data_IF_093621709760
#
_entry.id   IF_093621709760
#
_cell.length_a   1.000
_cell.length_b   1.000
_cell.length_c   1.000
_cell.angle_alpha   90.00
_cell.angle_beta   90.00
_cell.angle_gamma   90.00
#
_symmetry.space_group_name_H-M   'P 1'
#
loop_
_entity.id
_entity.type
_entity.pdbx_description
1 polymer ?
#
# COMPACT_ATOMS: atom_id res chain seq x y z
N UNK A 1 18.38 -60.78 -2.91
CA UNK A 1 19.94 -59.58 -2.52
C UNK A 1 18.87 -58.53 -3.34
N UNK A 2 18.08 -57.52 -3.24
CA UNK A 2 17.49 -56.42 -3.98
C UNK A 2 18.52 -54.94 -3.96
N UNK A 3 19.59 -55.18 -5.27
CA UNK A 3 20.21 -53.99 -4.78
C UNK A 3 19.38 -52.73 -5.30
N UNK A 4 19.37 -51.82 -4.63
CA UNK A 4 19.13 -50.52 -3.97
C UNK A 4 20.16 -49.90 -4.97
N UNK A 5 19.47 -49.35 -6.33
CA UNK A 5 20.60 -48.25 -7.03
C UNK A 5 20.14 -47.20 -6.37
N UNK A 6 21.10 -45.91 -5.79
CA UNK A 6 21.34 -44.76 -5.45
C UNK A 6 21.36 -43.97 -6.49
N UNK A 7 19.83 -43.30 -6.83
CA UNK A 7 20.01 -42.41 -8.01
C UNK A 7 21.53 -41.40 -7.79
N UNK A 8 22.22 -41.48 -8.82
CA UNK A 8 23.75 -40.71 -8.96
C UNK A 8 23.54 -39.10 -8.51
N UNK A 9 24.10 -38.46 -8.24
CA UNK A 9 23.96 -36.83 -7.54
C UNK A 9 23.59 -36.35 -9.16
N UNK A 10 24.10 -36.51 -9.84
CA UNK A 10 23.69 -36.26 -11.13
C UNK A 10 22.03 -36.40 -12.34
N UNK A 11 21.28 -37.42 -11.55
CA UNK A 11 20.18 -37.70 -11.53
C UNK A 11 19.36 -37.19 -10.17
N UNK A 12 19.67 -36.71 -9.51
CA UNK A 12 18.98 -35.65 -8.10
C UNK A 12 19.25 -34.41 -8.86
N UNK A 13 20.04 -33.87 -9.37
CA UNK A 13 20.17 -32.50 -10.04
C UNK A 13 19.55 -32.38 -11.39
N UNK A 14 19.09 -33.63 -12.32
CA UNK A 14 18.36 -33.39 -13.33
C UNK A 14 16.67 -33.58 -13.21
N UNK A 15 16.48 -33.75 -11.78
CA UNK A 15 15.05 -33.76 -11.09
C UNK A 15 14.34 -32.60 -10.58
N UNK A 16 15.56 -31.95 -9.87
CA UNK A 16 15.45 -30.45 -9.38
C UNK A 16 15.80 -29.33 -10.30
N UNK A 17 15.96 -29.58 -11.77
CA UNK A 17 15.31 -28.48 -12.86
C UNK A 17 14.21 -27.80 -12.51
N UNK A 18 13.87 -26.79 -11.65
CA UNK A 18 12.30 -26.38 -11.26
C UNK A 18 12.06 -25.57 -10.01
N UNK A 19 13.31 -26.18 -9.10
CA UNK A 19 12.46 -26.22 -7.21
C UNK A 19 13.92 -25.53 -6.97
N UNK A 20 13.16 -24.71 -6.25
CA UNK A 20 14.43 -24.16 -5.02
C UNK A 20 14.54 -24.75 -4.15
N UNK A 21 15.73 -24.36 -3.61
CA UNK A 21 16.08 -25.14 -1.94
C UNK A 21 15.47 -25.17 -0.89
N UNK A 22 13.96 -24.87 -0.92
CA UNK A 22 13.34 -25.01 -0.24
C UNK A 22 11.97 -26.07 -0.33
N UNK A 23 12.18 -26.72 -1.97
CA UNK A 23 11.81 -28.08 -2.54
C UNK A 23 10.69 -27.17 -3.25
N UNK A 24 10.04 -25.38 -3.44
CA UNK A 24 9.18 -25.37 -4.26
C UNK A 24 9.24 -25.06 -5.60
N UNK A 25 8.57 -24.68 -6.06
CA UNK A 25 8.37 -24.11 -7.52
C UNK A 25 9.52 -22.97 -7.89
N UNK A 26 10.92 -23.29 -8.69
CA UNK A 26 11.72 -21.77 -8.62
C UNK A 26 11.64 -20.60 -8.82
N UNK A 27 11.35 -19.75 -7.87
CA UNK A 27 11.35 -18.16 -7.88
C UNK A 27 12.09 -17.58 -9.28
N UNK A 28 11.77 -16.66 -9.97
CA UNK A 28 11.94 -15.73 -11.10
C UNK A 28 12.01 -13.81 -10.99
N UNK A 29 11.81 -13.71 -9.43
CA UNK A 29 11.59 -12.38 -9.26
C UNK A 29 12.75 -11.68 -9.38
N UNK A 30 13.45 -10.44 -9.86
CA UNK A 30 14.44 -9.83 -10.16
C UNK A 30 14.36 -8.61 -9.33
N UNK A 31 15.01 -7.78 -8.87
CA UNK A 31 14.97 -6.30 -8.58
C UNK A 31 14.61 -5.70 -9.57
N UNK A 32 13.91 -6.23 -10.80
CA UNK A 32 12.75 -4.94 -11.36
C UNK A 32 11.65 -5.23 -10.99
N UNK A 33 11.31 -6.58 -10.67
CA UNK A 33 9.82 -7.20 -10.21
C UNK A 33 9.62 -6.70 -8.73
N UNK A 34 10.52 -6.92 -8.14
CA UNK A 34 10.45 -6.27 -6.58
C UNK A 34 10.07 -5.25 -6.52
N UNK A 35 11.02 -4.17 -7.77
CA UNK A 35 10.91 -2.64 -7.23
C UNK A 35 9.02 -1.95 -8.02
N UNK A 36 9.05 -3.15 -8.69
CA UNK A 36 7.44 -2.83 -9.41
C UNK A 36 6.38 -2.95 -8.44
N UNK A 37 6.47 -4.20 -7.48
CA UNK A 37 5.47 -4.61 -6.74
C UNK A 37 5.56 -3.03 -5.53
N UNK A 38 7.06 -3.18 -5.39
CA UNK A 38 7.09 -1.89 -4.04
C UNK A 38 6.36 -0.58 -4.63
N UNK A 39 6.90 0.03 -5.82
CA UNK A 39 6.62 1.51 -5.98
C UNK A 39 4.69 1.28 -6.27
N UNK A 40 4.42 -0.36 -7.08
CA UNK A 40 2.90 -0.48 -6.91
C UNK A 40 1.94 -0.07 -5.68
N UNK A 41 2.76 -0.75 -4.45
CA UNK A 41 2.36 -0.47 -3.26
C UNK A 41 2.52 0.68 -2.57
N UNK A 42 3.61 1.37 -3.13
CA UNK A 42 3.42 2.93 -2.66
C UNK A 42 3.09 4.07 -3.29
N UNK A 43 3.14 4.69 -4.53
CA UNK A 43 2.91 5.62 -5.20
C UNK A 43 1.30 5.89 -5.39
N UNK A 44 0.42 4.28 -4.78
CA UNK A 44 -0.41 4.72 -5.20
C UNK A 44 -1.54 6.15 -4.24
N UNK A 45 -2.73 5.68 -3.58
CA UNK A 45 -3.31 6.87 -2.95
C UNK A 45 -1.96 7.54 -2.14
N UNK A 46 -1.66 7.13 -1.59
CA UNK A 46 -0.54 7.69 -0.35
C UNK A 46 0.08 9.56 -1.41
N UNK A 47 0.37 9.10 -2.68
CA UNK A 47 0.84 10.29 -3.22
C UNK A 47 -0.27 11.20 -3.70
N UNK A 48 -1.71 10.92 -3.34
CA UNK A 48 -2.84 11.89 -3.61
C UNK A 48 -3.19 13.33 -2.73
N UNK A 49 -2.76 11.81 -0.85
CA UNK A 49 -2.99 13.08 0.21
C UNK A 49 -1.60 14.14 0.29
N UNK A 50 -0.26 14.15 -0.16
CA UNK A 50 0.73 14.44 0.25
C UNK A 50 0.60 15.79 0.25
N UNK A 51 0.14 16.53 -0.76
CA UNK A 51 -0.56 18.09 -0.99
C UNK A 51 -1.05 18.33 0.24
N UNK A 52 -1.66 18.08 0.76
CA UNK A 52 -2.73 18.37 1.66
C UNK A 52 -1.79 18.01 2.92
N UNK A 53 -0.65 16.93 2.93
CA UNK A 53 -0.39 16.85 4.27
C UNK A 53 0.67 17.88 4.16
N UNK A 54 1.35 18.62 3.46
CA UNK A 54 2.52 19.45 3.10
C UNK A 54 1.96 20.69 3.80
N UNK A 55 0.12 21.09 3.19
CA UNK A 55 -0.35 22.07 3.56
C UNK A 55 -1.10 22.37 4.90
N UNK A 56 -0.72 21.09 5.86
CA UNK A 56 -1.17 20.90 7.23
C UNK A 56 0.24 21.72 7.65
N UNK A 57 1.08 20.48 7.27
CA UNK A 57 2.54 20.77 8.24
C UNK A 57 3.31 22.08 7.92
N UNK A 58 3.34 22.49 6.60
CA UNK A 58 3.83 23.68 6.03
C UNK A 58 5.03 23.32 4.99
N UNK A 59 5.72 24.35 4.10
CA UNK A 59 7.06 24.78 3.80
C UNK A 59 8.16 24.21 4.70
N UNK A 60 8.48 24.35 6.00
CA UNK A 60 9.19 23.76 6.64
C UNK A 60 9.09 22.10 6.97
N UNK A 61 8.19 21.90 8.20
CA UNK A 61 7.84 20.88 8.73
C UNK A 61 7.39 19.70 7.41
N UNK A 62 6.51 20.13 6.58
CA UNK A 62 6.12 19.12 5.66
C UNK A 62 7.59 18.24 4.70
N UNK A 63 8.07 19.27 4.01
CA UNK A 63 9.28 18.63 3.10
C UNK A 63 10.19 17.35 4.36
N UNK A 64 10.16 18.38 5.64
CA UNK A 64 11.30 17.85 6.52
C UNK A 64 11.07 16.07 7.02
N UNK A 65 9.76 15.73 7.18
CA UNK A 65 8.84 15.14 7.82
C UNK A 65 8.82 13.93 6.28
N UNK A 66 9.05 14.11 5.69
CA UNK A 66 8.50 13.33 4.32
C UNK A 66 9.80 12.93 4.32
N UNK A 67 11.13 13.60 3.91
CA UNK A 67 12.75 12.83 3.76
C UNK A 67 12.83 11.98 5.19
N UNK A 68 12.53 12.57 6.39
CA UNK A 68 12.48 11.34 7.82
C UNK A 68 11.87 10.11 7.31
N UNK A 69 10.43 9.56 7.13
CA UNK A 69 9.76 8.73 6.82
C UNK A 69 10.42 7.98 6.10
N UNK A 70 10.67 8.73 5.10
CA UNK A 70 11.69 8.02 3.76
C UNK A 70 13.03 7.23 4.31
N UNK A 71 13.49 7.81 4.89
CA UNK A 71 14.88 7.24 5.52
C UNK A 71 14.05 6.16 6.91
N UNK A 72 13.35 6.34 7.62
CA UNK A 72 12.97 5.51 8.52
C UNK A 72 12.53 3.99 7.91
N UNK A 73 11.58 4.51 6.51
CA UNK A 73 10.75 3.08 6.08
C UNK A 73 12.14 2.50 5.22
N UNK A 74 12.99 3.43 4.84
CA UNK A 74 14.25 3.00 4.03
C UNK A 74 14.90 2.00 4.59
N UNK A 75 15.29 2.39 5.89
CA UNK A 75 16.54 1.67 7.04
C UNK A 75 15.91 0.40 7.98
N UNK A 76 14.48 0.02 8.02
CA UNK A 76 13.60 -0.76 8.86
C UNK A 76 13.70 -1.66 7.64
N UNK A 77 12.36 -0.92 6.80
CA UNK A 77 12.71 -2.10 5.66
C UNK A 77 13.79 -3.32 4.97
N UNK A 78 15.45 -1.98 5.22
CA UNK A 78 16.45 -3.35 5.07
C UNK A 78 16.46 -3.65 6.06
N UNK A 79 16.32 -3.67 7.52
CA UNK A 79 16.07 -4.55 8.61
C UNK A 79 15.63 -5.75 8.12
N UNK A 80 14.51 -5.70 8.09
CA UNK A 80 13.29 -6.58 7.53
C UNK A 80 13.90 -7.42 6.33
N UNK A 81 14.66 -6.55 5.33
CA UNK A 81 15.00 -8.33 4.04
C UNK A 81 16.11 -8.72 4.87
N UNK A 82 16.55 -8.66 5.61
CA UNK A 82 17.84 -9.93 6.29
C UNK A 82 17.00 -10.56 7.17
N UNK A 83 15.91 -10.28 7.56
CA UNK A 83 15.31 -11.10 8.58
C UNK A 83 13.94 -12.24 7.65
N UNK A 84 14.54 -12.43 6.29
CA UNK A 84 13.62 -13.17 5.13
C UNK A 84 14.38 -14.35 5.72
N UNK A 85 15.15 -14.99 6.12
CA UNK A 85 16.04 -16.35 6.47
C UNK A 85 16.78 -16.29 7.62
N UNK A 86 15.55 -17.59 8.32
CA UNK A 86 16.25 -17.81 9.87
C UNK A 86 17.43 -18.50 9.96
N UNK A 87 18.59 -18.12 10.79
CA UNK A 87 19.50 -18.78 10.91
C UNK A 87 20.69 -18.30 9.77
N UNK A 88 21.00 -19.31 9.41
CA UNK A 88 22.06 -18.80 8.29
C UNK A 88 21.64 -17.66 7.10
N UNK A 89 21.98 -16.66 6.93
CA UNK A 89 21.66 -15.53 5.73
C UNK A 89 21.65 -16.07 4.25
N UNK A 90 21.93 -17.44 4.30
CA UNK A 90 22.26 -17.66 2.56
C UNK A 90 21.36 -19.18 2.20
N UNK A 91 21.46 -20.13 3.47
CA UNK A 91 20.99 -21.56 3.81
C UNK A 91 19.83 -21.92 4.66
N UNK A 92 19.82 -20.81 5.70
CA UNK A 92 18.55 -20.84 6.33
C UNK A 92 17.03 -20.68 5.99
N UNK A 93 15.83 -21.05 7.05
CA UNK A 93 14.94 -21.41 6.50
C UNK A 93 14.04 -20.35 5.94
N UNK A 94 13.18 -20.06 4.97
CA UNK A 94 12.89 -18.95 4.45
C UNK A 94 11.74 -19.11 5.31
N UNK A 95 11.32 -17.37 5.12
CA UNK A 95 9.84 -17.36 5.78
C UNK A 95 9.26 -16.63 4.53
N UNK A 96 7.92 -17.36 4.20
CA UNK A 96 7.32 -16.74 3.08
C UNK A 96 6.45 -15.83 3.52
N UNK A 97 6.11 -15.20 4.87
CA UNK A 97 4.85 -14.09 5.07
C UNK A 97 5.96 -13.62 6.27
N UNK A 98 5.37 -11.92 5.87
CA UNK A 98 6.01 -11.61 7.27
C UNK A 98 5.75 -11.93 9.00
N UNK A 99 4.01 -12.52 8.71
CA UNK A 99 3.57 -13.24 10.13
C UNK A 99 4.93 -14.11 10.59
N UNK A 100 5.02 -15.22 9.85
CA UNK A 100 6.08 -16.16 9.69
C UNK A 100 7.23 -15.84 10.36
N UNK A 101 7.76 -15.01 9.56
CA UNK A 101 8.98 -13.97 9.92
C UNK A 101 8.87 -13.55 11.69
N UNK A 102 7.67 -13.32 12.16
CA UNK A 102 7.73 -12.81 13.27
C UNK A 102 7.46 -14.15 14.37
N UNK A 103 6.96 -15.09 13.55
CA UNK A 103 6.80 -16.47 14.61
C UNK A 103 8.46 -16.81 14.65
N UNK A 104 9.05 -17.28 13.30
CA UNK A 104 10.57 -17.45 13.54
C UNK A 104 11.20 -16.92 14.73
N UNK A 105 11.19 -15.65 14.74
CA UNK A 105 12.18 -14.62 15.67
C UNK A 105 11.85 -14.67 17.31
N UNK A 106 10.87 -13.85 16.95
CA UNK A 106 9.79 -13.57 18.46
C UNK A 106 8.70 -14.36 19.01
N UNK A 107 8.31 -15.09 18.46
CA UNK A 107 7.36 -16.37 18.83
C UNK A 107 6.18 -15.65 19.50
N UNK A 108 5.54 -16.42 20.08
CA UNK A 108 4.49 -15.92 21.63
C UNK A 108 2.91 -14.80 20.78
N UNK A 109 2.60 -14.41 21.95
CA UNK A 109 1.82 -13.48 21.93
C UNK A 109 1.87 -12.09 20.55
N UNK A 110 3.24 -12.03 20.24
CA UNK A 110 3.54 -10.98 19.48
C UNK A 110 3.32 -11.86 18.10
N UNK A 111 3.37 -12.34 17.44
CA UNK A 111 2.72 -13.14 16.26
C UNK A 111 1.27 -12.87 16.47
N UNK A 112 0.26 -13.21 17.30
CA UNK A 112 -1.21 -12.99 17.26
C UNK A 112 -0.90 -11.26 17.05
N UNK A 113 -1.07 -10.79 17.62
CA UNK A 113 -0.82 -9.11 17.54
C UNK A 113 0.01 -8.17 16.32
N UNK A 114 0.99 -8.72 15.52
CA UNK A 114 1.05 -9.06 14.54
C UNK A 114 0.04 -9.20 13.64
N UNK A 115 -0.23 -10.61 13.28
CA UNK A 115 -1.36 -10.83 12.40
C UNK A 115 -2.47 -9.97 12.97
N UNK A 116 -2.81 -9.92 13.72
CA UNK A 116 -4.26 -8.67 13.93
C UNK A 116 -3.91 -7.44 13.19
N UNK A 117 -3.03 -7.00 13.81
CA UNK A 117 -2.63 -5.36 13.28
C UNK A 117 -2.48 -5.30 11.62
N UNK A 118 -1.26 -6.30 11.31
CA UNK A 118 -1.51 -6.78 9.53
C UNK A 118 -2.50 -6.93 8.79
N UNK A 119 -3.27 -7.97 9.58
CA UNK A 119 -4.77 -8.05 8.63
C UNK A 119 -5.65 -6.71 8.43
N UNK A 120 -5.80 -6.28 9.76
CA UNK A 120 -6.64 -5.11 9.87
C UNK A 120 -6.28 -4.06 9.15
N UNK A 121 -4.79 -4.12 8.92
CA UNK A 121 -4.45 -2.79 7.80
C UNK A 121 -4.70 -3.35 6.57
N UNK A 122 -4.09 -4.28 5.49
CA UNK A 122 -4.43 -4.73 4.97
C UNK A 122 -6.19 -4.49 4.53
N UNK A 123 -6.76 -4.77 5.60
CA UNK A 123 -8.59 -4.87 5.34
C UNK A 123 -8.77 -3.11 4.78
N UNK A 124 -8.43 -1.95 5.56
CA UNK A 124 -8.24 -0.81 5.92
C UNK A 124 -7.71 -0.10 4.36
N UNK A 125 -6.56 -0.63 3.64
CA UNK A 125 -6.18 -0.24 2.38
C UNK A 125 -7.18 -0.47 1.42
N UNK A 126 -7.89 -1.98 1.30
CA UNK A 126 -9.11 -1.94 0.39
C UNK A 126 -10.00 -1.18 0.39
N UNK A 127 -10.32 -0.51 1.66
CA UNK A 127 -11.58 0.47 1.86
C UNK A 127 -10.77 1.67 1.04
N UNK A 128 -9.69 1.96 1.41
CA UNK A 128 -8.74 3.72 1.12
C UNK A 128 -8.89 3.46 -0.31
N UNK A 129 -8.44 2.37 -1.25
CA UNK A 129 -8.71 2.40 -2.34
C UNK A 129 -9.70 2.65 -3.07
N UNK A 130 -10.53 1.97 -2.51
CA UNK A 130 -12.23 2.15 -2.76
C UNK A 130 -12.28 3.32 -2.97
N UNK A 131 -12.52 3.87 -1.92
CA UNK A 131 -12.63 5.42 -2.29
C UNK A 131 -11.72 6.14 -3.15
N UNK A 132 -10.72 6.04 -3.09
CA UNK A 132 -9.84 6.62 -4.07
C UNK A 132 -10.21 6.58 -5.53
N UNK A 133 -10.48 5.12 -6.12
CA UNK A 133 -10.77 5.14 -7.41
C UNK A 133 -11.87 5.41 -7.47
N UNK A 134 -13.24 5.80 -6.92
CA UNK A 134 -14.16 6.29 -6.75
C UNK A 134 -14.31 7.58 -6.99
N UNK A 135 -13.39 8.63 -6.12
CA UNK A 135 -13.21 10.00 -6.12
C UNK A 135 -12.41 10.17 -7.79
N UNK A 136 -11.64 9.31 -7.86
CA UNK A 136 -11.28 9.16 -9.40
C UNK A 136 -12.05 8.91 -10.58
N UNK A 137 -12.70 8.19 -10.65
CA UNK A 137 -13.78 8.08 -11.53
C UNK A 137 -14.72 9.06 -11.17
N UNK A 138 -15.25 10.06 -10.32
CA UNK A 138 -15.56 10.97 -9.97
C UNK A 138 -15.16 11.98 -10.89
N UNK A 139 -14.04 12.11 -10.85
CA UNK A 139 -13.63 13.64 -11.28
C UNK A 139 -13.79 13.40 -12.73
N UNK A 140 -13.31 12.71 -13.17
CA UNK A 140 -13.62 12.44 -15.23
C UNK A 140 -15.07 12.66 -15.42
N UNK A 141 -15.92 12.09 -14.35
CA UNK A 141 -17.20 12.28 -15.08
C UNK A 141 -17.68 13.57 -14.60
N UNK A 142 -17.32 14.38 -13.52
CA UNK A 142 -17.43 15.46 -13.33
C UNK A 142 -16.71 16.94 -14.63
N UNK A 143 -15.69 16.51 -14.93
CA UNK A 143 -14.97 17.39 -15.91
C UNK A 143 -15.57 16.89 -17.22
N UNK A 144 -16.05 16.30 -17.77
CA UNK A 144 -16.72 15.89 -19.13
C UNK A 144 -18.27 16.69 -18.49
N UNK A 145 -18.88 16.49 -17.32
CA UNK A 145 -20.02 17.64 -17.32
C UNK A 145 -19.96 18.74 -17.24
N UNK A 146 -19.04 19.40 -16.74
CA UNK A 146 -18.62 20.59 -16.71
C UNK A 146 -18.57 21.17 -18.27
N UNK A 147 -17.56 20.37 -18.98
CA UNK A 147 -17.42 20.61 -20.56
C UNK A 147 -18.61 20.93 -21.10
N UNK A 148 -19.59 19.84 -21.01
CA UNK A 148 -20.51 19.68 -22.03
C UNK A 148 -22.05 20.84 -21.67
N UNK A 149 -22.27 20.89 -20.16
CA UNK A 149 -22.85 21.78 -19.59
C UNK A 149 -22.31 23.19 -19.22
N UNK A 150 -21.43 23.67 -19.22
CA UNK A 150 -20.50 24.62 -18.59
C UNK A 150 -20.40 24.81 -17.44
N UNK A 151 -19.69 25.69 -17.28
CA UNK A 151 -19.02 26.01 -15.44
C UNK A 151 -20.42 25.99 -14.66
N UNK A 152 -21.20 26.41 -15.04
CA UNK A 152 -22.47 26.93 -13.90
C UNK A 152 -23.48 25.69 -13.56
N UNK A 153 -23.02 24.81 -14.29
CA UNK A 153 -23.84 23.13 -13.63
C UNK A 153 -23.29 23.02 -12.50
N UNK A 154 -24.33 22.58 -11.28
CA UNK A 154 -23.58 22.12 -10.31
C UNK A 154 -22.60 21.30 -10.14
N UNK A 155 -23.40 20.18 -11.11
CA UNK A 155 -22.90 18.85 -11.78
C UNK A 155 -22.72 17.71 -10.58
N UNK A 156 -23.62 17.60 -9.70
CA UNK A 156 -23.70 16.67 -8.23
C UNK A 156 -23.70 15.49 -9.14
N UNK A 157 -22.82 14.56 -8.21
CA UNK A 157 -22.33 12.79 -8.62
C UNK A 157 -22.63 12.24 -7.43
N UNK A 158 -22.83 11.48 -7.39
CA UNK A 158 -22.82 10.24 -6.32
C UNK A 158 -21.78 9.32 -6.30
N UNK A 159 -21.18 9.45 -5.32
CA UNK A 159 -20.04 8.71 -5.06
C UNK A 159 -20.01 6.68 -5.23
N UNK A 160 -21.72 6.27 -5.04
CA UNK A 160 -21.88 5.14 -4.00
C UNK A 160 -21.88 4.35 -5.74
N UNK A 161 -22.18 4.65 -7.30
CA UNK A 161 -22.24 3.74 -8.14
C UNK A 161 -20.38 3.40 -8.52
N UNK A 162 -19.73 4.61 -8.39
CA UNK A 162 -18.51 4.45 -8.96
C UNK A 162 -17.56 3.65 -7.73
N UNK A 163 -17.99 3.26 -7.02
CA UNK A 163 -17.75 2.60 -5.41
C UNK A 163 -17.70 0.72 -5.96
N UNK A 164 -19.42 0.46 -5.87
CA UNK A 164 -19.74 -0.28 -6.61
C UNK A 164 -18.95 -1.04 -8.05
N UNK A 165 -18.71 0.20 -8.79
CA UNK A 165 -18.04 -0.24 -10.10
C UNK A 165 -16.53 -0.49 -9.79
N UNK A 166 -15.62 -0.22 -8.74
CA UNK A 166 -14.77 -0.99 -8.42
C UNK A 166 -14.49 -2.30 -7.67
N UNK A 167 -15.64 -1.89 -7.41
CA UNK A 167 -15.84 -3.76 -6.12
C UNK A 167 -16.18 -4.34 -7.04
N UNK A 168 -17.27 -4.34 -8.22
CA UNK A 168 -17.64 -5.13 -9.05
C UNK A 168 -16.07 -5.50 -9.70
N UNK A 169 -15.35 -4.65 -10.25
CA UNK A 169 -13.92 -4.66 -10.54
C UNK A 169 -12.86 -5.72 -10.20
N UNK A 170 -12.93 -5.37 -8.62
CA UNK A 170 -12.12 -6.34 -7.59
C UNK A 170 -12.81 -7.38 -7.92
N UNK A 171 -13.93 -7.65 -7.51
CA UNK A 171 -14.58 -9.31 -7.40
C UNK A 171 -13.66 -9.91 -9.03
N UNK A 172 -14.08 -9.63 -10.08
CA UNK A 172 -13.19 -10.14 -10.74
C UNK A 172 -11.67 -10.58 -10.32
N UNK A 173 -10.71 -9.52 -10.46
CA UNK A 173 -9.49 -9.58 -10.56
C UNK A 173 -8.72 -10.19 -9.02
N UNK A 174 -9.76 -10.05 -7.76
CA UNK A 174 -9.33 -10.99 -6.34
C UNK A 174 -9.97 -12.12 -6.94
N UNK A 175 -10.19 -13.28 -8.04
CA UNK A 175 -9.99 -14.47 -8.18
C UNK A 175 -8.92 -15.46 -9.19
N UNK A 176 -7.97 -14.22 -9.16
CA UNK A 176 -6.44 -14.40 -9.65
C UNK A 176 -5.51 -15.00 -8.45
N UNK A 177 -5.25 -16.73 -8.62
CA UNK A 177 -5.17 -17.56 -7.16
C UNK A 177 -3.77 -16.78 -6.52
N UNK A 178 -2.81 -16.50 -6.96
CA UNK A 178 -1.67 -16.57 -6.38
C UNK A 178 -0.71 -15.03 -6.26
N UNK A 179 -0.10 -14.30 -5.70
CA UNK A 179 0.75 -13.08 -5.85
C UNK A 179 2.05 -13.08 -6.86
N UNK A 180 2.18 -14.42 -7.08
CA UNK A 180 3.51 -14.60 -8.32
C UNK A 180 2.34 -14.04 -9.48
N UNK A 181 1.54 -14.81 -9.45
CA UNK A 181 0.57 -14.42 -11.02
C UNK A 181 0.13 -13.33 -11.24
N UNK A 182 0.17 -12.06 -10.66
CA UNK A 182 -0.12 -10.75 -10.45
C UNK A 182 1.27 -9.90 -11.09
N UNK A 183 2.55 -10.21 -11.04
CA UNK A 183 3.72 -9.29 -11.60
C UNK A 183 3.11 -8.48 -12.95
N UNK A 184 2.66 -8.74 -13.75
CA UNK A 184 2.08 -8.28 -14.90
C UNK A 184 1.06 -7.16 -14.36
N UNK A 185 0.58 -7.60 -13.56
CA UNK A 185 -0.11 -5.79 -13.00
C UNK A 185 -0.01 -5.20 -12.32
N UNK A 186 1.01 -5.29 -11.40
CA UNK A 186 2.08 -4.73 -10.85
C UNK A 186 2.89 -4.06 -12.04
N UNK A 187 3.21 -4.62 -13.04
CA UNK A 187 4.24 -3.71 -14.05
C UNK A 187 3.30 -2.27 -14.50
N UNK A 188 2.00 -2.66 -15.00
CA UNK A 188 0.79 -2.06 -15.38
C UNK A 188 0.45 -0.55 -14.23
N UNK A 189 0.09 -1.23 -12.97
CA UNK A 189 0.12 -0.66 -11.83
C UNK A 189 1.17 0.65 -11.53
N UNK A 190 2.39 0.26 -11.51
CA UNK A 190 3.27 1.05 -11.95
C UNK A 190 3.82 2.17 -12.86
N UNK A 191 3.40 1.66 -13.82
CA UNK A 191 3.84 2.38 -15.11
C UNK A 191 2.35 3.45 -14.71
N UNK A 192 1.25 3.38 -14.43
CA UNK A 192 -0.10 4.36 -14.06
C UNK A 192 0.45 4.81 -13.04
N UNK A 193 1.38 4.52 -12.25
CA UNK A 193 1.38 5.47 -11.04
C UNK A 193 2.41 6.74 -11.29
N UNK A 194 3.92 6.30 -12.07
CA UNK A 194 4.56 7.68 -12.64
C UNK A 194 3.57 8.43 -13.91
N UNK A 195 2.80 7.46 -14.73
CA UNK A 195 1.38 8.87 -15.57
C UNK A 195 1.20 9.74 -14.56
N UNK A 196 0.13 9.27 -13.67
CA UNK A 196 -0.66 10.11 -12.80
C UNK A 196 0.58 11.06 -12.17
N UNK A 197 1.34 10.67 -11.70
CA UNK A 197 2.44 11.37 -10.48
C UNK A 197 2.77 12.76 -11.88
N UNK A 198 3.64 12.47 -12.85
CA UNK A 198 3.92 13.07 -13.68
C UNK A 198 2.71 14.52 -14.25
N UNK A 199 1.54 13.81 -15.02
CA UNK A 199 0.86 14.41 -15.03
C UNK A 199 0.64 15.59 -13.55
N UNK A 200 -0.06 14.98 -12.64
CA UNK A 200 -0.17 15.95 -11.49
C UNK A 200 1.04 17.11 -11.09
N UNK A 201 2.50 16.46 -10.81
CA UNK A 201 3.55 17.07 -11.13
C UNK A 201 3.46 18.48 -12.29
N UNK A 202 3.44 18.47 -13.61
CA UNK A 202 3.23 19.23 -14.45
C UNK A 202 2.02 20.17 -14.50
N UNK A 203 0.61 19.88 -14.13
CA UNK A 203 -0.55 20.50 -13.89
C UNK A 203 -0.45 21.52 -12.04
N UNK A 204 0.52 21.20 -11.00
CA UNK A 204 1.08 21.88 -9.87
C UNK A 204 1.71 22.95 -10.50
N UNK A 205 3.09 22.63 -11.62
CA UNK A 205 4.33 23.46 -12.14
C UNK A 205 3.42 24.70 -12.55
N UNK A 206 2.28 23.93 -13.96
CA UNK A 206 1.52 25.26 -14.72
C UNK A 206 0.78 26.14 -14.02
N UNK A 207 0.55 25.45 -12.92
CA UNK A 207 -0.53 26.37 -11.97
C UNK A 207 -0.34 27.47 -10.87
N UNK A 208 1.25 27.12 -10.25
CA UNK A 208 2.44 27.59 -10.15
C UNK A 208 2.69 29.23 -10.72
N UNK A 209 3.13 28.93 -12.21
CA UNK A 209 3.57 29.27 -13.26
C UNK A 209 2.26 30.23 -13.27
N UNK A 210 0.80 30.01 -13.42
CA UNK A 210 -0.14 31.01 -13.35
C UNK A 210 -0.71 32.00 -12.40
N UNK A 211 -0.45 31.15 -11.46
CA UNK A 211 -0.50 31.82 -10.34
C UNK A 211 0.87 32.99 -10.19
N UNK A 212 2.21 32.93 -10.96
CA UNK A 212 2.69 34.11 -10.59
C UNK A 212 3.67 33.91 -9.66
N UNK A 213 3.69 32.59 -8.68
CA UNK A 213 4.28 32.86 -7.10
C UNK A 213 3.45 31.41 -6.68
N UNK A 214 4.33 31.09 -5.55
CA UNK A 214 4.17 29.57 -4.70
C UNK A 214 3.48 30.28 -3.25
N UNK A 215 2.15 29.88 -3.84
CA UNK A 215 1.06 29.47 -2.59
C UNK A 215 2.30 28.95 -1.67
N UNK A 216 0.87 29.09 -0.06
CA UNK A 216 1.30 28.24 1.17
C UNK A 216 2.39 29.14 2.62
N UNK A 217 2.14 28.58 3.50
CA UNK A 217 3.13 29.39 4.43
C UNK A 217 4.43 28.55 4.94
N UNK A 218 4.70 29.06 5.33
CA UNK A 218 6.15 28.42 6.62
C UNK A 218 5.30 27.00 7.58
N UNK A 219 4.01 27.39 8.07
CA UNK A 219 3.80 26.71 9.14
C UNK A 219 2.66 26.24 8.86
N UNK A 220 2.03 25.57 7.72
CA UNK A 220 0.98 25.74 7.38
C UNK A 220 -0.36 25.92 7.82
N UNK A 221 -1.30 25.53 7.22
CA UNK A 221 -2.78 26.34 7.16
C UNK A 221 -2.89 27.13 8.58
N UNK A 222 -3.29 28.39 7.98
CA UNK A 222 -3.32 29.38 9.24
C UNK A 222 -4.52 29.26 10.07
N UNK A 223 -3.99 29.88 10.97
CA UNK A 223 -5.12 30.04 12.32
C UNK A 223 -6.17 31.18 11.61
N UNK A 224 -7.32 30.76 11.60
CA UNK A 224 -8.65 31.83 11.00
C UNK A 224 -9.24 31.42 9.62
N UNK A 225 -8.44 30.17 8.97
CA UNK A 225 -9.16 29.41 7.56
C UNK A 225 -9.63 28.25 8.85
N UNK A 226 -8.93 27.50 9.69
CA UNK A 226 -9.40 26.59 10.81
C UNK A 226 -9.15 27.13 12.11
N UNK A 227 -9.73 26.44 12.67
CA UNK A 227 -9.91 26.60 14.14
C UNK A 227 -8.52 26.04 14.52
N UNK A 228 -7.93 26.71 16.16
CA UNK A 228 -6.71 26.03 16.44
C UNK A 228 -6.70 25.01 17.03
N UNK A 229 -7.43 24.02 17.52
CA UNK A 229 -7.75 23.02 17.63
C UNK A 229 -8.13 21.77 16.54
N UNK A 230 -8.60 22.50 14.88
CA UNK A 230 -8.65 21.72 14.02
C UNK A 230 -7.39 21.64 13.23
N UNK A 231 -6.30 22.74 13.00
CA UNK A 231 -5.09 23.31 13.13
C UNK A 231 -4.40 21.68 13.90
N UNK A 232 -4.31 21.42 14.91
CA UNK A 232 -3.34 20.22 15.77
C UNK A 232 -4.15 19.17 15.18
N UNK A 233 -4.97 18.99 15.61
CA UNK A 233 -6.05 17.63 14.89
C UNK A 233 -5.54 17.42 13.42
N UNK A 234 -5.56 18.28 12.35
CA UNK A 234 -4.77 17.72 10.61
C UNK A 234 -3.23 17.86 10.74
N UNK A 235 -2.84 18.56 11.44
CA UNK A 235 -1.30 18.72 11.82
C UNK A 235 -0.84 17.25 12.22
N UNK A 236 -1.83 16.65 13.51
CA UNK A 236 -1.13 15.29 13.59
C UNK A 236 -1.72 14.31 13.22
N UNK A 237 -2.68 14.34 12.15
CA UNK A 237 -3.58 13.53 11.17
C UNK A 237 -2.56 13.62 9.79
N UNK A 238 -1.45 14.97 9.52
CA UNK A 238 -1.21 14.86 8.59
C UNK A 238 0.14 14.16 8.21
N UNK A 239 0.72 13.69 9.74
CA UNK A 239 1.76 12.58 10.16
C UNK A 239 1.30 11.08 9.44
N UNK A 240 -0.11 10.62 9.98
CA UNK A 240 -0.21 9.56 9.74
C UNK A 240 -0.47 9.09 7.90
N UNK A 241 -0.53 9.94 7.44
CA UNK A 241 -0.95 10.05 5.80
C UNK A 241 0.30 10.17 5.18
N UNK A 242 1.41 10.83 5.31
CA UNK A 242 3.09 10.40 5.27
C UNK A 242 3.38 9.41 5.66
N UNK A 243 2.89 7.98 6.99
CA UNK A 243 3.09 7.70 7.56
C UNK A 243 2.58 6.25 6.37
N UNK A 244 1.29 6.61 6.03
CA UNK A 244 0.92 5.72 5.23
C UNK A 244 1.34 5.39 3.55
N UNK A 245 1.80 6.61 2.95
CA UNK A 245 2.34 7.04 1.66
C UNK A 245 3.69 5.84 1.33
N UNK A 246 4.13 5.75 2.89
CA UNK A 246 5.55 4.96 2.81
C UNK A 246 5.46 3.66 3.07
N UNK A 247 4.07 3.38 3.49
CA UNK A 247 3.55 1.81 3.84
C UNK A 247 3.69 0.88 3.26
N UNK A 248 4.55 0.12 3.03
CA UNK A 248 5.16 -1.25 2.03
C UNK A 248 5.59 -2.36 3.18
N UNK A 249 5.93 -2.17 4.37
CA UNK A 249 7.07 -2.98 5.02
C UNK A 249 6.28 -4.56 5.37
N UNK A 250 4.80 -3.82 5.54
CA UNK A 250 3.55 -5.44 5.99
C UNK A 250 3.83 -6.61 4.89
N UNK A 251 3.84 -6.19 3.84
CA UNK A 251 4.65 -7.10 2.18
C UNK A 251 5.80 -7.21 2.08
N UNK A 252 6.55 -7.04 2.38
CA UNK A 252 8.45 -6.80 2.15
C UNK A 252 8.51 -8.27 1.96
N UNK A 253 7.67 -9.19 2.98
CA UNK A 253 8.45 -10.76 3.22
C UNK A 253 7.75 -11.11 2.12
N UNK A 254 6.82 -11.01 1.31
CA UNK A 254 5.58 -11.90 0.61
C UNK A 254 6.49 -11.29 -0.57
N UNK A 255 7.04 -10.16 -1.04
CA UNK A 255 7.96 -9.71 -2.25
C UNK A 255 9.07 -10.06 -2.33
N UNK A 256 9.70 -10.49 -1.31
CA UNK A 256 11.13 -10.69 -1.24
C UNK A 256 10.52 -12.16 -1.49
N UNK A 257 9.78 -12.74 -1.05
CA UNK A 257 9.43 -14.16 -1.10
C UNK A 257 9.36 -14.47 -2.82
N UNK A 258 9.19 -13.47 -3.63
CA UNK A 258 9.04 -14.42 -5.02
C UNK A 258 10.35 -13.72 -5.87
N UNK A 259 11.45 -13.40 -5.32
CA UNK A 259 12.53 -13.27 -5.85
C UNK A 259 13.43 -14.63 -6.16
N UNK A 260 14.16 -14.52 -7.44
CA UNK A 260 15.11 -15.65 -7.19
C UNK A 260 16.25 -16.46 -6.60
N UNK A 261 16.67 -17.73 -6.22
CA UNK A 261 17.43 -18.20 -5.35
C UNK A 261 18.50 -17.72 -6.19
N UNK A 262 20.03 -18.28 -5.74
CA UNK A 262 21.68 -17.38 -5.76
C UNK A 262 22.16 -17.97 -6.83
N UNK A 263 23.17 -16.89 -7.47
CA UNK A 263 23.25 -15.48 -6.56
C UNK A 263 23.40 -14.49 -7.11
N UNK A 264 22.76 -13.19 -7.02
CA UNK A 264 23.08 -12.49 -5.71
C UNK A 264 21.75 -13.19 -4.12
N UNK A 265 21.76 -13.27 -3.53
CA UNK A 265 20.95 -13.12 -2.12
C UNK A 265 19.63 -12.59 -2.05
N UNK A 266 18.56 -13.36 -1.85
CA UNK A 266 16.98 -12.69 -1.98
C UNK A 266 17.24 -11.20 -1.13
N UNK A 267 18.33 -11.06 0.26
CA UNK A 267 18.32 -9.75 1.07
C UNK A 267 18.77 -8.58 0.49
N UNK A 268 20.24 -9.17 -0.48
CA UNK A 268 20.98 -8.04 -1.20
C UNK A 268 20.07 -7.55 -2.53
N UNK A 269 19.38 -8.57 -3.24
CA UNK A 269 18.15 -7.79 -4.26
C UNK A 269 16.96 -7.16 -3.47
N UNK A 270 16.38 -7.66 -2.40
CA UNK A 270 15.69 -6.92 -1.60
C UNK A 270 15.90 -5.46 -1.43
N UNK A 271 17.13 -5.07 -0.96
CA UNK A 271 17.73 -3.77 -0.42
C UNK A 271 18.06 -3.05 -1.66
N UNK A 272 18.68 -3.83 -3.07
CA UNK A 272 18.81 -3.05 -3.39
C UNK A 272 17.00 -2.04 -4.39
N UNK A 273 16.35 -3.31 -4.14
CA UNK A 273 15.34 -2.84 -4.63
C UNK A 273 14.19 -1.91 -3.83
N UNK A 274 14.11 -2.06 -2.45
CA UNK A 274 14.11 -0.94 -1.15
C UNK A 274 14.77 0.11 -1.66
N UNK A 275 15.74 0.64 -2.32
CA UNK A 275 16.61 1.69 -2.44
C UNK A 275 16.02 2.11 -3.58
N UNK A 276 15.96 1.50 -4.44
CA UNK A 276 15.77 2.55 -5.63
C UNK A 276 13.67 3.12 -5.56
N UNK A 277 13.08 1.91 -5.05
CA UNK A 277 11.59 1.96 -5.10
C UNK A 277 11.57 3.39 -3.61
N UNK A 278 12.11 3.39 -2.86
CA UNK A 278 12.47 4.56 -2.00
C UNK A 278 12.35 5.73 -2.59
N UNK A 279 13.73 5.92 -3.35
CA UNK A 279 14.22 6.51 -3.63
C UNK A 279 13.52 7.68 -5.11
N UNK A 280 12.95 6.61 -5.69
CA UNK A 280 12.52 7.31 -6.61
C UNK A 280 11.26 7.51 -6.19
N UNK A 281 10.07 7.16 -5.48
CA UNK A 281 9.08 7.29 -4.30
C UNK A 281 9.38 8.63 -3.83
N UNK A 282 10.04 8.77 -2.81
CA UNK A 282 10.22 9.73 -2.21
C UNK A 282 10.57 11.16 -3.31
N UNK A 283 11.48 11.08 -4.45
CA UNK A 283 11.47 11.76 -5.39
C UNK A 283 10.54 12.84 -5.68
N UNK A 284 9.17 11.55 -6.31
CA UNK A 284 7.54 11.99 -6.76
C UNK A 284 6.64 12.53 -5.44
N UNK A 285 6.53 12.44 -4.14
CA UNK A 285 6.63 12.46 -3.08
C UNK A 285 6.34 13.94 -3.00
N UNK A 286 7.98 14.15 -3.08
CA UNK A 286 8.54 15.55 -2.62
C UNK A 286 7.80 16.55 -3.57
N UNK A 287 8.21 16.18 -4.95
CA UNK A 287 7.62 17.17 -5.89
C UNK A 287 5.83 17.38 -6.20
N UNK A 288 5.52 16.48 -5.94
CA UNK A 288 3.53 16.47 -6.14
C UNK A 288 3.43 16.96 -5.09
N UNK A 289 3.68 16.70 -3.81
CA UNK A 289 3.51 17.18 -2.73
C UNK A 289 3.39 18.81 -2.20
N UNK A 290 4.95 19.48 -2.84
CA UNK A 290 4.99 20.33 -2.28
C UNK A 290 4.71 21.26 -4.03
N UNK A 291 4.50 20.34 -5.06
CA UNK A 291 4.21 21.55 -5.67
C UNK A 291 2.46 21.62 -6.17
N UNK A 292 1.55 20.60 -5.38
CA UNK A 292 0.32 20.50 -4.62
C UNK A 292 -0.07 21.91 -3.82
N UNK A 293 1.17 22.40 -3.04
CA UNK A 293 1.11 23.02 -1.74
C UNK A 293 1.66 24.02 -2.54
N UNK A 294 2.27 24.73 -3.34
CA UNK A 294 2.60 25.66 -4.21
C UNK A 294 1.37 26.17 -4.62
N UNK A 295 0.65 25.34 -5.70
CA UNK A 295 -0.54 25.71 -6.60
C UNK A 295 -1.78 26.10 -5.38
N UNK A 296 -1.84 25.61 -4.60
CA UNK A 296 -3.19 25.78 -3.66
C UNK A 296 -2.98 25.80 -2.33
N UNK A 297 -1.88 26.44 -1.24
CA UNK A 297 -1.67 27.08 -0.68
C UNK A 297 -2.73 25.94 0.26
N UNK A 298 -3.36 26.95 1.24
CA UNK A 298 -3.88 26.07 2.44
C UNK A 298 -5.58 25.67 1.64
N UNK A 299 -5.46 25.58 0.92
CA UNK A 299 -6.70 25.36 -0.01
C UNK A 299 -6.22 23.92 -0.87
N UNK A 300 -4.95 23.20 -0.70
CA UNK A 300 -4.47 22.18 -1.41
C UNK A 300 -5.60 20.88 -0.64
N UNK A 301 -6.41 20.38 -1.92
CA UNK A 301 -7.18 18.93 -1.63
C UNK A 301 -6.64 17.83 -0.79
N UNK A 302 -7.36 16.84 -0.35
CA UNK A 302 -6.76 15.51 -0.29
C UNK A 302 -6.44 14.62 -1.11
N UNK A 303 -7.03 14.88 -2.07
CA UNK A 303 -6.48 14.64 -3.67
C UNK A 303 -5.89 15.14 -4.60
N UNK A 304 -4.52 15.34 -4.48
CA UNK A 304 -3.79 16.52 -5.38
C UNK A 304 -5.41 16.33 -6.63
N UNK A 305 -5.24 15.53 -7.86
CA UNK A 305 -5.84 15.43 -8.91
C UNK A 305 -7.28 16.57 -9.01
N UNK A 306 -7.49 16.32 -7.62
CA UNK A 306 -9.55 17.42 -7.26
C UNK A 306 -9.31 18.56 -7.16
N UNK A 307 -7.82 19.08 -6.99
CA UNK A 307 -8.09 20.48 -7.47
C UNK A 307 -7.92 20.90 -8.59
N UNK A 308 -7.10 20.32 -9.59
CA UNK A 308 -7.20 20.75 -11.12
C UNK A 308 -8.57 20.47 -12.05
N UNK A 309 -9.23 19.89 -11.16
CA UNK A 309 -10.75 19.95 -12.04
C UNK A 309 -11.54 21.05 -12.93
N UNK A 310 -10.74 22.18 -13.27
CA UNK A 310 -10.78 23.24 -14.08
C UNK A 310 -9.98 23.55 -15.28
N UNK A 311 -8.94 22.51 -15.05
CA UNK A 311 -7.99 22.79 -16.02
C UNK A 311 -8.27 22.53 -17.36
N UNK A 312 -7.47 23.23 -18.32
CA UNK A 312 -7.62 22.78 -19.81
C UNK A 312 -6.24 22.38 -20.18
N UNK A 313 -5.96 21.31 -20.96
CA UNK A 313 -7.22 20.48 -21.12
C UNK A 313 -7.43 19.71 -20.10
N UNK A 314 -8.76 19.48 -20.71
CA UNK A 314 -9.87 18.74 -19.39
C UNK A 314 -9.05 16.97 -19.68
N UNK A 315 -8.66 16.51 -20.64
CA UNK A 315 -8.43 15.36 -21.21
C UNK A 315 -7.38 15.20 -20.48
N UNK A 316 -6.03 15.59 -20.29
CA UNK A 316 -5.25 15.46 -19.63
C UNK A 316 -5.29 14.68 -18.22
N UNK A 317 -6.25 15.89 -17.67
CA UNK A 317 -6.96 15.32 -16.11
C UNK A 317 -7.50 14.02 -16.33
N UNK A 318 -8.52 13.71 -17.10
CA UNK A 318 -9.15 12.42 -17.51
C UNK A 318 -8.02 11.55 -17.43
N UNK A 319 -7.11 11.52 -18.39
CA UNK A 319 -6.05 10.37 -18.31
C UNK A 319 -5.59 10.39 -17.13
N UNK A 320 -4.91 11.36 -16.16
CA UNK A 320 -4.55 10.88 -14.83
C UNK A 320 -5.24 10.71 -13.91
N UNK A 321 -6.95 10.84 -13.71
CA UNK A 321 -7.59 10.13 -12.93
C UNK A 321 -7.78 8.27 -13.70
N UNK A 322 -7.58 8.56 -14.68
CA UNK A 322 -7.87 7.26 -15.62
C UNK A 322 -6.67 6.03 -15.16
N UNK A 323 -5.82 6.83 -15.03
CA UNK A 323 -4.50 5.54 -14.72
C UNK A 323 -4.48 6.03 -13.25
N UNK A 324 -4.96 6.29 -12.29
CA UNK A 324 -5.85 6.13 -10.76
C UNK A 324 -6.41 4.89 -10.61
N UNK A 325 -7.15 5.08 -11.45
CA UNK A 325 -8.04 3.96 -11.43
C UNK A 325 -7.49 2.86 -11.62
N UNK A 326 -6.66 2.84 -12.94
CA UNK A 326 -6.09 1.52 -13.08
C UNK A 326 -4.99 0.63 -12.20
N UNK A 327 -4.12 1.92 -11.84
CA UNK A 327 -3.37 1.78 -10.48
C UNK A 327 -3.21 0.97 -9.22
N UNK A 328 -4.90 1.49 -8.90
CA UNK A 328 -5.63 1.17 -8.05
C UNK A 328 -6.56 -0.49 -7.94
N UNK A 329 -6.27 -0.63 -9.26
CA UNK A 329 -6.83 -1.54 -9.11
C UNK A 329 -6.01 -3.11 -9.03
N UNK A 330 -4.35 -2.74 -9.61
CA UNK A 330 -3.66 -3.46 -9.45
C UNK A 330 -2.70 -3.40 -7.85
N UNK A 331 -2.69 -2.18 -7.09
CA UNK A 331 -2.40 -1.93 -5.70
C UNK A 331 -3.03 -2.94 -4.90
N UNK A 332 -4.81 -2.74 -5.03
CA UNK A 332 -5.43 -3.47 -4.41
C UNK A 332 -5.25 -5.51 -4.40
N UNK A 333 -4.85 -5.50 -5.79
CA UNK A 333 -4.08 -7.14 -5.44
C UNK A 333 -3.29 -7.29 -4.58
N UNK A 334 -2.29 -6.36 -5.01
CA UNK A 334 -0.90 -6.52 -4.09
C UNK A 334 -1.06 -6.79 -2.65
N UNK A 335 -1.70 -6.02 -2.34
CA UNK A 335 -2.01 -5.66 -0.55
C UNK A 335 -3.39 -6.99 -0.40
N UNK A 336 -4.17 -7.20 -0.77
CA UNK A 336 -5.54 -8.32 -0.46
C UNK A 336 -4.77 -9.76 -0.73
N UNK A 337 -4.07 -10.05 -1.23
CA UNK A 337 -3.39 -11.53 -1.90
C UNK A 337 -3.13 -12.01 -0.95
N UNK A 338 -2.16 -11.25 0.34
CA UNK A 338 -1.53 -11.90 1.30
C UNK A 338 -2.52 -12.28 2.75
N UNK A 339 -3.47 -11.63 2.60
CA UNK A 339 -4.59 -11.96 3.60
C UNK A 339 -5.75 -12.48 2.67
N UNK A 340 -6.17 -13.56 1.64
CA UNK A 340 -6.73 -14.16 0.83
C UNK A 340 -6.30 -15.49 1.04
N UNK A 341 -4.50 -15.61 0.89
CA UNK A 341 -3.65 -16.47 1.38
C UNK A 341 -4.03 -16.89 2.73
N UNK A 342 -4.16 -16.53 3.57
CA UNK A 342 -3.87 -16.26 5.03
C UNK A 342 -5.21 -17.24 5.47
N UNK A 343 -6.02 -16.56 5.10
CA UNK A 343 -7.29 -17.10 5.47
C UNK A 343 -8.23 -18.42 4.77
N UNK A 344 -7.27 -18.71 3.17
CA UNK A 344 -7.20 -19.66 2.58
C UNK A 344 -7.13 -21.23 3.08
N UNK A 345 -5.72 -20.62 3.33
CA UNK A 345 -4.50 -21.78 4.23
C UNK A 345 -5.06 -22.43 5.44
N UNK A 346 -5.61 -21.45 6.32
CA UNK A 346 -6.08 -21.27 7.23
C UNK A 346 -7.18 -22.50 7.30
N UNK A 347 -8.40 -21.76 6.42
CA UNK A 347 -9.74 -22.51 6.27
C UNK A 347 -9.36 -23.91 6.18
N UNK A 348 -8.81 -24.58 4.82
CA UNK A 348 -8.12 -25.63 4.49
C UNK A 348 -6.88 -26.69 5.12
N UNK A 349 -6.82 -25.97 6.47
CA UNK A 349 -5.86 -26.73 7.47
C UNK A 349 -7.19 -27.13 8.46
N UNK A 350 -8.20 -26.16 8.82
CA UNK A 350 -9.27 -26.40 9.53
C UNK A 350 -10.21 -27.64 9.03
N UNK A 351 -10.60 -27.55 7.78
CA UNK A 351 -11.71 -28.27 7.77
C UNK A 351 -10.95 -29.03 6.48
N UNK A 352 -10.17 -29.77 5.80
CA UNK A 352 -9.56 -30.34 5.25
C UNK A 352 -10.22 -31.39 4.35
N UNK A 353 -11.21 -32.14 5.18
CA UNK A 353 -12.46 -33.02 4.34
C UNK A 353 -13.39 -32.06 3.47
N UNK A 354 -13.34 -30.99 3.79
CA UNK A 354 -14.81 -29.92 3.44
C UNK A 354 -14.47 -29.97 1.24
N UNK A 355 -15.62 -30.31 0.82
CA UNK A 355 -15.17 -30.59 -0.75
C UNK A 355 -15.69 -28.76 -0.65
N UNK A 356 -16.51 -28.00 -0.15
CA UNK A 356 -16.38 -26.42 -0.64
C UNK A 356 -15.02 -25.94 -0.56
N UNK A 357 -14.26 -26.17 0.80
CA UNK A 357 -12.84 -25.56 0.71
C UNK A 357 -11.48 -26.10 0.17
N UNK A 358 -11.27 -27.96 -0.18
CA UNK A 358 -10.34 -28.04 -0.67
C UNK A 358 -10.31 -28.74 -2.08
N UNK A 359 -11.98 -28.70 -2.60
CA UNK A 359 -11.86 -28.87 -3.89
C UNK A 359 -11.26 -27.85 -5.17
N UNK A 360 -10.46 -28.77 -5.63
CA UNK A 360 -10.47 -27.48 -7.24
C UNK A 360 -10.96 -28.13 -8.44
N UNK A 361 -11.99 -27.37 -9.08
CA UNK A 361 -12.47 -27.23 -10.11
C UNK A 361 -11.82 -27.09 -11.18
N UNK A 362 -11.32 -27.89 -12.42
CA UNK A 362 -10.75 -27.51 -13.73
C UNK A 362 -11.67 -26.93 -14.51
N UNK A 363 -11.85 -25.54 -15.16
CA UNK A 363 -12.51 -25.12 -15.94
C UNK A 363 -11.50 -24.65 -17.13
N UNK A 364 -12.10 -25.34 -18.15
CA UNK A 364 -11.14 -25.30 -19.85
C UNK A 364 -11.23 -23.76 -20.27
N UNK A 365 -10.59 -23.21 -20.31
CA UNK A 365 -10.55 -21.51 -21.40
C UNK A 365 -10.58 -21.72 -22.36
N UNK A 366 -9.05 -22.70 -22.94
CA UNK A 366 -8.85 -23.03 -24.07
C UNK A 366 -8.05 -24.02 -24.15
N UNK A 367 -7.61 -24.73 -25.25
CA UNK A 367 -6.94 -25.89 -25.75
C UNK A 367 -5.70 -25.60 -24.48
N UNK A 368 -4.89 -24.56 -24.07
CA UNK A 368 -3.81 -24.62 -23.53
C UNK A 368 -3.90 -24.42 -21.99
N UNK A 369 -5.24 -23.64 -21.76
CA UNK A 369 -4.86 -22.97 -20.51
C UNK A 369 -6.32 -23.42 -19.65
N UNK A 370 -6.19 -24.21 -18.49
CA UNK A 370 -6.88 -24.20 -17.55
C UNK A 370 -7.13 -23.22 -16.39
N UNK A 371 -8.47 -23.23 -16.00
CA UNK A 371 -8.13 -22.05 -14.64
C UNK A 371 -8.75 -23.33 -13.30
N UNK A 372 -8.18 -23.08 -12.46
CA UNK A 372 -8.19 -23.75 -10.91
C UNK A 372 -9.66 -22.94 -10.15
N UNK A 373 -10.70 -23.69 -10.16
CA UNK A 373 -11.39 -22.40 -9.69
C UNK A 373 -11.96 -23.71 -8.69
N UNK A 374 -12.08 -22.96 -7.22
CA UNK A 374 -12.13 -23.12 -5.94
C UNK A 374 -13.35 -22.50 -5.11
N UNK A 375 -14.43 -23.08 -4.66
CA UNK A 375 -16.04 -22.31 -4.28
C UNK A 375 -15.83 -21.51 -3.73
N UNK A 376 -15.17 -21.72 -1.91
CA UNK A 376 -14.88 -21.58 -0.64
C UNK A 376 -13.82 -19.86 -1.65
N UNK A 377 -13.01 -19.83 -2.69
CA UNK A 377 -12.12 -18.93 -2.54
C UNK A 377 -13.04 -17.60 -3.47
N UNK A 378 -13.98 -18.36 -4.38
CA UNK A 378 -15.03 -17.31 -4.90
C UNK A 378 -15.62 -16.61 -4.17
N UNK A 379 -16.49 -17.90 -2.86
CA UNK A 379 -17.71 -16.75 -2.28
C UNK A 379 -16.98 -16.07 -1.09
N UNK A 380 -15.89 -16.63 -0.35
CA UNK A 380 -14.95 -15.61 0.47
C UNK A 380 -14.50 -14.06 -0.06
N UNK A 381 -13.71 -14.59 -1.16
CA UNK A 381 -13.41 -13.37 -2.08
C UNK A 381 -14.01 -12.47 -2.38
N UNK A 382 -15.08 -12.38 -2.65
CA UNK A 382 -16.78 -11.91 -3.13
C UNK A 382 -16.72 -11.37 -1.67
N UNK A 383 -17.17 -11.71 -0.95
CA UNK A 383 -17.98 -11.30 0.37
C UNK A 383 -17.09 -10.60 1.12
N UNK A 384 -15.53 -10.45 0.87
CA UNK A 384 -14.75 -9.61 1.55
C UNK A 384 -14.90 -8.08 0.62
N UNK A 385 -14.36 -8.54 -0.59
CA UNK A 385 -14.68 -7.17 -1.86
C UNK A 385 -16.25 -6.52 -1.93
N UNK A 386 -17.68 -7.30 -1.23
CA UNK A 386 -18.54 -6.40 -1.13
C UNK A 386 -18.74 -5.49 0.09
N UNK A 387 -17.81 -6.97 1.18
CA UNK A 387 -17.89 -5.63 2.75
C UNK A 387 -17.03 -4.72 2.97
N UNK A 388 -15.82 -4.39 2.21
CA UNK A 388 -15.19 -3.65 1.80
C UNK A 388 -15.42 -2.31 1.40
N UNK A 389 -16.45 -2.26 -0.19
CA UNK A 389 -17.21 -1.91 -0.77
C UNK A 389 -18.32 -0.83 0.27
N UNK A 390 -19.07 -2.07 0.73
CA UNK A 390 -20.61 -0.94 1.47
C UNK A 390 -19.48 0.08 3.17
N UNK A 391 -18.39 -0.76 3.57
CA UNK A 391 -17.77 0.01 4.31
C UNK A 391 -16.97 1.10 4.19
N UNK A 392 -16.85 1.38 2.38
CA UNK A 392 -16.61 2.64 1.82
C UNK A 392 -17.53 3.59 1.80
N UNK A 393 -18.60 3.36 1.29
CA UNK A 393 -20.00 3.83 1.33
C UNK A 393 -20.81 4.47 2.46
N UNK A 394 -20.02 3.64 3.62
CA UNK A 394 -20.61 4.09 4.78
C UNK A 394 -19.14 5.57 5.37
N UNK A 395 -18.51 5.25 5.26
CA UNK A 395 -17.35 6.39 5.74
C UNK A 395 -16.58 6.86 4.36
N UNK A 396 -16.58 7.71 3.27
CA UNK A 396 -15.84 7.95 2.33
C UNK A 396 -15.26 8.78 2.46
N UNK A 397 -14.77 9.30 3.85
CA UNK A 397 -12.97 10.24 3.89
C UNK A 397 -12.30 9.52 3.58
N UNK A 398 -11.68 9.79 2.62
CA UNK A 398 -10.42 9.31 2.00
C UNK A 398 -9.35 9.60 3.07
N UNK A 399 -8.73 10.58 3.37
CA UNK A 399 -7.24 11.29 4.62
C UNK A 399 -7.82 10.38 5.74
N UNK A 400 -8.86 10.65 6.13
CA UNK A 400 -9.11 10.11 7.48
C UNK A 400 -8.42 8.71 7.95
N UNK A 401 -8.83 7.82 6.77
CA UNK A 401 -9.00 6.37 6.38
C UNK A 401 -7.44 6.20 6.83
N UNK A 402 -7.08 6.90 5.39
CA UNK A 402 -5.67 7.01 5.15
C UNK A 402 -4.65 7.09 6.30
N UNK A 403 -5.08 8.57 7.17
CA UNK A 403 -3.98 8.75 8.06
C UNK A 403 -4.47 8.04 9.24
N UNK A 404 -5.64 7.17 9.64
CA UNK A 404 -5.76 6.29 10.70
C UNK A 404 -5.21 5.05 10.09
N UNK A 405 -4.84 4.37 8.47
CA UNK A 405 -4.54 3.65 8.62
C UNK A 405 -3.13 3.42 8.37
N UNK A 406 -1.88 4.87 8.31
CA UNK A 406 -0.85 4.90 8.64
C UNK A 406 -0.25 4.81 9.79
N UNK A 407 -1.49 5.71 11.30
CA UNK A 407 -0.99 5.51 12.20
C UNK A 407 -1.00 4.22 12.78
N UNK A 408 -1.73 3.44 12.62
CA UNK A 408 -1.75 1.96 12.59
C UNK A 408 -1.24 1.44 12.56
N UNK A 409 -0.87 1.19 11.25
CA UNK A 409 0.52 0.37 10.41
C UNK A 409 1.82 0.75 10.63
N UNK A 410 2.16 1.83 10.71
CA UNK A 410 3.37 3.03 10.62
C UNK A 410 4.68 2.05 12.04
N UNK A 411 3.91 2.23 13.25
CA UNK A 411 4.82 2.09 14.27
C UNK A 411 4.84 0.52 14.61
N UNK A 412 3.66 -0.34 14.18
CA UNK A 412 4.13 -1.75 14.78
C UNK A 412 4.36 -2.46 13.24
N UNK A 413 3.95 -2.66 12.44
CA UNK A 413 4.56 -2.79 11.17
C UNK A 413 5.64 -2.36 10.10
N UNK A 414 5.70 -1.42 10.38
CA UNK A 414 7.57 -0.77 9.44
C UNK A 414 8.51 -0.55 10.40
N UNK A 415 7.83 -0.39 11.68
CA UNK A 415 9.09 0.01 12.81
C UNK A 415 9.49 -1.15 14.14
N UNK A 416 8.48 -1.08 14.99
CA UNK A 416 8.60 -2.47 15.79
C UNK A 416 8.69 -3.68 15.46
N UNK A 417 8.45 -4.57 15.02
CA UNK A 417 8.10 -5.83 14.45
C UNK A 417 9.91 -5.74 13.60
N UNK A 418 10.25 -5.01 12.46
CA UNK A 418 11.54 -4.78 11.78
C UNK A 418 12.62 -4.72 12.88
N UNK A 419 12.43 -3.87 13.59
CA UNK A 419 13.96 -3.73 14.64
C UNK A 419 14.20 -4.89 15.39
N UNK A 420 12.62 -4.74 16.12
CA UNK A 420 12.94 -6.49 17.42
C UNK A 420 13.55 -7.63 16.34
N UNK A 421 13.02 -7.72 15.17
CA UNK A 421 13.85 -9.26 15.14
C UNK A 421 14.89 -8.89 14.29
N UNK A 422 15.51 -7.72 14.29
CA UNK A 422 16.61 -7.67 13.54
C UNK A 422 17.37 -8.03 14.74
N UNK A 423 17.14 -7.60 16.16
CA UNK A 423 18.00 -7.42 17.51
C UNK A 423 18.08 -8.54 17.95
N UNK A 424 17.09 -9.60 17.55
CA UNK A 424 17.24 -10.69 17.58
C UNK A 424 18.51 -11.82 16.76
N UNK A 425 17.89 -11.83 15.28
CA UNK A 425 18.58 -12.47 13.94
C UNK A 425 20.31 -12.08 14.12
N UNK A 426 19.92 -10.91 14.37
CA UNK A 426 21.96 -10.18 14.87
C UNK A 426 22.21 -10.49 16.30
N UNK A 427 21.95 -10.57 17.02
CA UNK A 427 22.01 -11.04 18.26
C UNK A 427 22.62 -9.86 18.86
N UNK A 428 21.94 -8.61 18.62
CA UNK A 428 22.60 -7.18 18.75
C UNK A 428 22.55 -7.06 20.41
N UNK A 429 24.10 -6.92 21.05
CA UNK A 429 23.45 -6.78 22.82
C UNK A 429 22.65 -5.92 23.39
N UNK A 430 22.07 -6.24 24.12
CA UNK A 430 21.42 -5.36 24.96
C UNK A 430 22.24 -3.88 25.79
N UNK A 431 22.18 -3.14 25.23
CA UNK A 431 22.74 -1.55 26.08
C UNK A 431 24.12 -1.51 25.22
N UNK A 432 23.71 -2.21 24.25
CA UNK A 432 25.06 -1.24 23.08
C UNK A 432 24.56 -0.05 22.31
N UNK A 433 25.38 0.38 21.98
CA UNK A 433 25.22 2.03 21.01
C UNK A 433 23.74 1.74 19.97
N UNK A 434 24.43 1.09 19.05
CA UNK A 434 23.29 0.01 18.71
C UNK A 434 21.67 -0.25 18.70
N UNK A 435 21.84 -1.09 20.01
CA UNK A 435 20.08 -1.33 20.63
C UNK A 435 19.77 0.18 20.95
N UNK A 436 20.10 0.84 21.76
CA UNK A 436 20.02 1.76 22.27
C UNK A 436 19.66 2.69 21.12
N UNK A 437 20.18 2.98 20.27
CA UNK A 437 19.35 4.05 18.97
C UNK A 437 18.54 3.03 18.37
N UNK A 438 18.36 1.82 18.05
CA UNK A 438 17.27 1.26 17.67
C UNK A 438 15.86 1.35 18.70
N UNK A 439 15.86 1.61 19.65
CA UNK A 439 14.96 1.12 20.56
C UNK A 439 14.45 2.76 20.69
N UNK A 440 15.16 3.90 20.76
CA UNK A 440 15.01 5.14 20.63
C UNK A 440 14.35 5.51 19.55
N UNK A 441 14.36 4.87 17.92
CA UNK A 441 14.00 5.20 16.57
C UNK A 441 12.42 4.78 17.04
N UNK A 442 12.36 2.82 17.45
CA UNK A 442 10.80 2.80 17.67
C UNK A 442 10.32 3.37 18.38
N UNK A 443 10.64 3.90 19.77
CA UNK A 443 9.58 4.64 20.67
C UNK A 443 9.52 5.95 20.01
N UNK A 444 10.39 6.74 19.42
CA UNK A 444 9.86 7.92 18.72
C UNK A 444 9.18 7.74 17.77
N UNK A 445 9.03 6.92 17.19
CA UNK A 445 8.15 6.49 15.61
C UNK A 445 6.60 6.15 16.86
N UNK A 446 6.45 5.20 18.11
CA UNK A 446 5.41 5.15 18.68
C UNK A 446 4.78 6.16 19.08
N UNK A 447 5.31 7.28 19.23
CA UNK A 447 5.15 8.65 20.12
C UNK A 447 3.99 9.55 18.66
N UNK A 448 4.88 9.56 17.76
CA UNK A 448 3.99 9.54 16.45
C UNK A 448 2.79 9.30 15.85
N UNK A 449 3.35 7.82 15.71
CA UNK A 449 1.69 6.57 15.39
C UNK A 449 0.51 6.99 16.19
N UNK A 450 0.70 7.19 17.87
CA UNK A 450 -0.18 7.68 18.49
C UNK A 450 -0.80 8.59 18.28
N UNK A 451 0.06 9.84 18.36
CA UNK A 451 -0.88 10.96 18.00
C UNK A 451 -1.67 11.56 16.46
N UNK A 452 -0.66 11.35 15.51
CA UNK A 452 -1.65 10.41 14.29
C UNK A 452 -2.82 9.83 14.74
N UNK A 453 -3.10 8.83 14.97
CA UNK A 453 -3.94 7.60 15.54
C UNK A 453 -4.97 8.99 16.02
N UNK A 454 -4.15 9.99 17.04
CA UNK A 454 -5.47 10.59 17.60
C UNK A 454 -6.31 11.99 16.83
N UNK A 455 -5.36 12.59 16.09
CA UNK A 455 -5.45 13.16 15.17
C UNK A 455 -6.75 12.67 14.17
N UNK A 456 -6.22 11.61 13.71
CA UNK A 456 -7.02 10.75 12.74
C UNK A 456 -8.88 10.72 12.96
N UNK A 457 -8.70 10.26 14.33
CA UNK A 457 -9.68 9.67 15.07
C UNK A 457 -10.83 11.56 15.17
N UNK A 458 -10.41 12.07 15.17
CA UNK A 458 -10.78 13.58 15.76
C UNK A 458 -11.41 13.89 14.53
N UNK A 459 -10.63 13.65 13.10
CA UNK A 459 -11.51 14.00 12.13
C UNK A 459 -12.43 13.17 11.32
N UNK A 460 -12.42 11.72 11.68
CA UNK A 460 -13.00 10.89 11.83
C UNK A 460 -14.97 11.21 12.44
N UNK A 461 -14.26 11.70 13.55
CA UNK A 461 -15.84 12.25 14.77
C UNK A 461 -15.73 13.05 14.09
N UNK A 462 -15.03 14.47 13.40
CA UNK A 462 -15.68 15.88 12.88
C UNK A 462 -16.53 15.17 11.76
N UNK A 463 -16.09 14.84 10.74
CA UNK A 463 -16.77 14.26 9.35
C UNK A 463 -18.32 13.49 10.27
N UNK A 464 -18.21 12.47 10.72
CA UNK A 464 -19.49 11.91 11.04
C UNK A 464 -20.60 13.08 11.05
N UNK A 465 -20.51 14.05 11.74
CA UNK A 465 -21.77 14.89 12.25
C UNK A 465 -22.28 14.94 11.50
N UNK A 466 -21.60 15.77 10.42
CA UNK A 466 -21.96 16.38 8.91
C UNK A 466 -22.73 15.33 7.87
N UNK A 467 -21.93 14.02 7.69
CA UNK A 467 -22.40 12.85 6.98
C UNK A 467 -23.91 12.44 6.79
N UNK A 468 -24.23 12.38 6.16
CA UNK A 468 -25.55 11.41 6.16
C UNK A 468 -25.06 10.57 4.76
N UNK A 469 -25.01 8.90 5.27
CA UNK A 469 -24.71 7.94 4.72
C UNK A 469 -25.74 7.34 3.51
N UNK A 470 -25.42 7.68 2.01
CA UNK A 470 -26.44 7.21 1.18
C UNK A 470 -27.76 7.80 0.49
N UNK A 471 -27.42 9.37 0.80
CA UNK A 471 -27.61 10.88 0.44
C UNK A 471 -26.82 11.01 -0.53
N UNK A 472 -26.84 11.73 -1.76
CA UNK A 472 -26.29 12.47 -2.73
C UNK A 472 -26.65 13.94 -1.84
N UNK A 473 -25.66 14.50 -1.68
CA UNK A 473 -25.18 15.99 -0.73
C UNK A 473 -25.97 16.89 -1.56
N UNK A 474 -26.94 17.72 -0.80
CA UNK A 474 -27.62 18.95 -1.56
C UNK A 474 -26.85 19.92 -2.27
#
# INVERSE_FOLDING_TARGET
MEISIEPSQQQRQEGMKGFDDDGRVSRTGTVWTASSHIITAVIGSGVLSLAWAVAQLGWIAGPIVMIIFSFVTFYTSSLLADCYRTGDPITGKRNYTYSAAVHSYLGGMKVKLCGLIQYLNLFGVAIGYTIAASISMMAIRRSNCFHEKGHRSPCHISSNPYMIIFGVTQIVFSQIPDFDQIWWLSIVAAVMSFTYSSIGLALGIAHVVANGGFKGSLTGISIGSVTQTEKVWHSLQAFGDIAFAYSYSMILIEIQDTIKAPPPSEAKVMKKATFLSVAVTTFFYMVCGCMGYAAFGDSAPGNLLTGFGFYNPFWLLDIANAAIVIHLVGAYQVFCQPLFAFIEKWANRTWPDSKFISKEIRIRLSSTKSYKLNLFRLVWRSAFVVLTTVISMLLPFFNDVVGLLGALGFWPLTVYFPVEMYIVHKKVPKWSVRWVCLQMLSFACLVISVAAAVGSIAGVVSDLKVYKPFKSGS
#
